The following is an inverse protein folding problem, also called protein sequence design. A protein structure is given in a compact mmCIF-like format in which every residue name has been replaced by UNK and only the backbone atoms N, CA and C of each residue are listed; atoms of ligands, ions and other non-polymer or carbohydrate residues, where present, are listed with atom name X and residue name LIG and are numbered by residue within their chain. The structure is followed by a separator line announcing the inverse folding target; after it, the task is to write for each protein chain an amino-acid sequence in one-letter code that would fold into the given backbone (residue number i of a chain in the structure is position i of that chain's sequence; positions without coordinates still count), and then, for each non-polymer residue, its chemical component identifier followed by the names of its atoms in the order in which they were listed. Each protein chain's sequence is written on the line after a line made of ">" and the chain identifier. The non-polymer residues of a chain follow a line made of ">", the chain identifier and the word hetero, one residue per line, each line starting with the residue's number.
data_IF_920423753569
#
_entry.id   IF_920423753569
#
_cell.length_a   1.000
_cell.length_b   1.000
_cell.length_c   1.000
_cell.angle_alpha   90.00
_cell.angle_beta   90.00
_cell.angle_gamma   90.00
#
_symmetry.space_group_name_H-M   'P 1'
#
loop_
_entity.id
_entity.type
_entity.pdbx_description
1 polymer ?
#
# COMPACT_ATOMS: atom_id res chain seq x y z
N UNK A 1 -10.89 -11.96 8.87
CA UNK A 1 -9.70 -13.07 7.69
C UNK A 1 -8.22 -12.87 8.19
N UNK A 2 -8.17 -14.47 9.11
CA UNK A 2 -6.33 -14.16 8.79
C UNK A 2 -5.75 -13.95 8.08
N UNK A 3 -4.46 -12.68 8.66
CA UNK A 3 -3.44 -13.10 8.35
C UNK A 3 -2.30 -13.95 7.53
N UNK A 4 -2.28 -14.16 6.29
CA UNK A 4 -1.57 -15.60 6.35
C UNK A 4 0.19 -15.13 5.55
N UNK A 5 0.91 -15.61 6.89
CA UNK A 5 2.26 -15.24 6.78
C UNK A 5 2.73 -15.82 5.88
N UNK A 6 3.99 -15.07 5.33
CA UNK A 6 5.02 -15.12 4.30
C UNK A 6 6.72 -15.00 4.54
N UNK A 7 7.05 -15.95 3.96
CA UNK A 7 8.28 -15.51 3.88
C UNK A 7 9.07 -13.96 3.85
N UNK A 8 9.44 -13.38 5.13
CA UNK A 8 10.02 -11.79 4.34
C UNK A 8 10.28 -11.58 3.64
N UNK A 9 10.06 -11.07 2.51
CA UNK A 9 10.56 -10.59 1.28
C UNK A 9 10.41 -8.98 0.98
N UNK A 10 11.47 -8.49 -0.03
CA UNK A 10 11.46 -7.29 -0.50
C UNK A 10 10.30 -7.26 -1.14
N UNK A 11 9.41 -5.56 -1.25
CA UNK A 11 8.56 -5.02 -2.12
C UNK A 11 8.77 -5.87 -3.42
N UNK A 12 7.77 -6.45 -4.26
CA UNK A 12 7.74 -6.37 -5.66
C UNK A 12 8.02 -5.34 -6.50
N UNK A 13 8.24 -4.89 -7.77
CA UNK A 13 8.19 -4.28 -8.32
C UNK A 13 6.89 -3.04 -8.50
N UNK A 14 5.34 -3.96 -8.56
CA UNK A 14 4.05 -3.00 -8.68
C UNK A 14 4.00 -2.84 -7.33
N UNK A 15 4.31 -3.40 -6.01
CA UNK A 15 3.91 -2.98 -4.90
C UNK A 15 5.17 -1.69 -4.60
N UNK A 16 6.09 -1.93 -4.79
CA UNK A 16 7.26 -0.59 -4.95
C UNK A 16 6.66 0.41 -5.52
N UNK A 17 5.82 0.42 -7.20
CA UNK A 17 5.78 1.63 -7.84
C UNK A 17 3.95 2.43 -7.26
N UNK A 18 3.49 1.80 -6.76
CA UNK A 18 1.68 1.85 -5.97
C UNK A 18 2.52 2.93 -4.87
N UNK A 19 3.21 1.89 -4.08
CA UNK A 19 3.85 3.01 -3.15
C UNK A 19 4.12 3.95 -3.46
N UNK A 20 4.80 4.01 -4.17
CA UNK A 20 5.55 5.90 -4.65
C UNK A 20 5.01 6.63 -5.03
N UNK A 21 4.10 6.02 -5.78
CA UNK A 21 2.99 6.75 -6.55
C UNK A 21 1.76 6.90 -5.29
N UNK A 22 1.56 6.28 -4.70
CA UNK A 22 0.55 6.90 -3.33
C UNK A 22 1.20 8.09 -2.69
N UNK A 23 2.41 7.85 -2.29
CA UNK A 23 3.35 8.75 -1.47
C UNK A 23 3.94 9.93 -2.05
N UNK A 24 3.83 9.97 -3.45
CA UNK A 24 3.88 11.09 -4.19
C UNK A 24 3.39 12.47 -3.45
N UNK A 25 1.68 11.77 -3.17
CA UNK A 25 1.05 13.10 -2.16
C UNK A 25 1.68 13.80 -1.73
N UNK A 26 1.84 14.91 -1.42
CA UNK A 26 1.86 15.66 -0.59
C UNK A 26 0.74 15.72 1.36
N UNK A 27 1.67 14.83 1.92
CA UNK A 27 1.00 14.76 2.97
C UNK A 27 2.11 14.71 4.03
N UNK A 28 1.67 14.47 5.28
CA UNK A 28 2.24 14.77 6.58
C UNK A 28 3.40 13.33 6.13
N UNK A 29 4.50 13.69 6.79
CA UNK A 29 5.38 12.09 6.46
C UNK A 29 5.57 11.36 5.35
N UNK A 30 5.10 12.05 3.91
CA UNK A 30 5.18 11.36 2.70
C UNK A 30 6.44 10.93 2.71
N UNK A 31 7.75 11.83 2.62
CA UNK A 31 9.08 12.16 2.09
C UNK A 31 9.69 10.80 3.05
N UNK A 32 9.22 10.65 4.82
CA UNK A 32 9.88 10.10 5.58
C UNK A 32 9.35 8.26 5.40
N UNK A 33 7.96 7.89 4.84
CA UNK A 33 7.41 7.18 4.35
C UNK A 33 7.92 5.91 3.03
N UNK A 34 8.49 7.47 2.23
CA UNK A 34 9.01 7.26 0.83
C UNK A 34 10.72 6.57 0.86
N UNK A 35 11.36 7.38 2.01
CA UNK A 35 12.35 6.47 2.41
C UNK A 35 12.55 5.87 3.10
N UNK A 36 11.73 5.15 3.46
CA UNK A 36 11.39 3.62 3.94
C UNK A 36 11.38 2.52 2.76
N UNK A 37 11.36 2.85 1.76
CA UNK A 37 10.74 1.81 0.85
C UNK A 37 11.68 0.84 0.74
N UNK A 38 13.30 0.76 0.61
CA UNK A 38 14.51 0.02 0.50
C UNK A 38 14.33 -0.74 2.00
N UNK A 39 14.09 -0.42 2.68
CA UNK A 39 13.58 -1.28 4.24
C UNK A 39 12.26 -1.97 4.32
N UNK A 40 11.36 -1.85 3.67
CA UNK A 40 10.29 -2.60 3.67
C UNK A 40 9.91 -3.64 3.38
N UNK A 41 9.15 -5.13 4.36
CA UNK A 41 9.21 -6.18 3.80
C UNK A 41 7.63 -6.59 3.83
N UNK A 42 7.42 -7.43 2.79
CA UNK A 42 6.25 -8.23 2.65
C UNK A 42 6.16 -9.49 3.35
N UNK A 43 5.54 -9.63 5.04
CA UNK A 43 5.43 -10.07 5.63
C UNK A 43 4.45 -11.21 5.69
N UNK A 44 3.15 -10.92 5.24
CA UNK A 44 1.76 -11.74 5.52
C UNK A 44 1.08 -11.60 4.03
N UNK A 45 0.14 -12.07 3.10
CA UNK A 45 -1.13 -11.68 3.04
C UNK A 45 -2.38 -11.77 3.40
N UNK A 46 -3.50 -11.00 3.19
CA UNK A 46 -4.58 -10.88 3.60
C UNK A 46 -5.70 -12.37 3.33
N UNK A 47 -5.32 -12.58 2.87
CA UNK A 47 -5.89 -14.44 2.22
C UNK A 47 -5.41 -14.61 1.17
N UNK A 48 -5.53 -15.91 0.75
CA UNK A 48 -5.22 -16.81 -0.50
C UNK A 48 -5.57 -16.08 -1.63
N UNK A 49 -4.63 -15.58 -2.10
CA UNK A 49 -4.92 -15.14 -3.55
C UNK A 49 -5.13 -13.61 -3.33
N UNK A 50 -5.16 -12.87 -2.33
CA UNK A 50 -5.21 -11.27 -2.00
C UNK A 50 -3.84 -10.92 -2.41
N UNK A 51 -3.95 -9.44 -2.54
CA UNK A 51 -3.04 -8.70 -3.13
C UNK A 51 -3.04 -8.25 -1.92
N UNK A 52 -3.74 -7.63 -0.94
CA UNK A 52 -3.58 -6.83 -0.22
C UNK A 52 -1.97 -7.45 1.11
N UNK A 53 -1.33 -6.65 1.69
CA UNK A 53 -0.26 -7.30 2.07
C UNK A 53 0.24 -6.44 3.51
N UNK A 54 0.44 -7.39 4.50
CA UNK A 54 1.24 -6.52 5.81
C UNK A 54 2.74 -6.36 5.47
N UNK A 55 3.41 -5.01 5.66
CA UNK A 55 4.13 -4.70 5.72
C UNK A 55 5.26 -4.59 7.03
N UNK A 56 6.74 -4.59 7.22
CA UNK A 56 7.50 -4.43 8.14
C UNK A 56 8.44 -3.39 8.04
N UNK A 57 8.95 -2.57 8.15
CA UNK A 57 9.95 -1.81 8.01
C UNK A 57 11.22 -2.22 8.87
N UNK A 58 12.35 -2.80 8.33
CA UNK A 58 13.47 -2.76 8.89
C UNK A 58 14.49 -1.35 9.28
N UNK A 59 14.49 -1.37 10.73
CA UNK A 59 15.60 -0.30 11.68
C UNK A 59 16.74 -0.29 11.37
N UNK A 60 17.50 0.76 11.42
CA UNK A 60 16.58 2.15 11.30
C UNK A 60 16.19 2.71 10.54
N UNK A 61 14.78 3.55 10.79
CA UNK A 61 14.88 4.38 9.62
C UNK A 61 13.89 5.75 10.16
N UNK A 62 13.40 6.74 9.52
CA UNK A 62 12.90 7.92 9.88
C UNK A 62 11.28 7.50 10.11
N UNK A 63 10.60 8.08 11.42
CA UNK A 63 9.60 7.78 11.42
C UNK A 63 8.79 9.21 10.93
N UNK A 64 7.31 8.50 10.49
CA UNK A 64 6.72 10.18 9.43
C UNK A 64 5.59 10.91 10.62
N UNK A 65 5.99 10.34 11.70
CA UNK A 65 4.94 11.00 13.22
C UNK A 65 3.47 10.51 13.32
N UNK A 66 3.02 10.40 12.26
CA UNK A 66 1.50 9.32 12.32
C UNK A 66 1.19 8.40 12.19
N UNK A 67 0.46 7.28 12.84
CA UNK A 67 -0.30 6.14 12.61
C UNK A 67 -1.28 6.00 11.80
N UNK A 68 -1.47 4.71 11.81
CA UNK A 68 -3.21 4.28 10.86
C UNK A 68 -3.27 4.56 9.83
N UNK A 69 -3.81 5.07 8.95
CA UNK A 69 -4.60 4.69 7.69
C UNK A 69 -3.74 6.14 7.09
N UNK A 70 -3.21 6.41 6.21
CA UNK A 70 -2.63 7.63 5.17
C UNK A 70 -4.01 8.27 4.20
N UNK A 71 -3.97 9.91 5.13
CA UNK A 71 -4.59 10.17 4.83
C UNK A 71 -4.80 10.81 3.01
N UNK A 72 -4.69 9.73 2.40
CA UNK A 72 -4.73 10.19 0.98
C UNK A 72 -5.49 9.14 -0.15
N UNK A 73 -6.22 9.72 -0.67
CA UNK A 73 -7.10 9.13 -2.33
C UNK A 73 -6.73 8.51 -3.05
N UNK A 74 -6.70 7.44 -2.66
CA UNK A 74 -5.88 6.63 -4.41
C UNK A 74 -7.03 5.53 -4.95
N UNK A 75 -7.91 6.41 -5.76
CA UNK A 75 -9.35 5.85 -6.43
C UNK A 75 -8.45 5.07 -7.53
N UNK A 76 -8.80 3.88 -7.38
CA UNK A 76 -8.65 2.34 -8.97
C UNK A 76 -9.68 2.35 -9.76
N UNK A 77 -9.61 3.16 -10.99
CA UNK A 77 -10.27 3.18 -12.15
C UNK A 77 -10.03 1.67 -13.43
N UNK A 78 -10.84 1.40 -13.82
CA UNK A 78 -10.68 0.15 -14.99
C UNK A 78 -10.37 1.11 -16.41
N UNK A 79 -10.27 0.27 -17.69
CA UNK A 79 -10.14 0.98 -18.85
C UNK A 79 -11.24 2.20 -19.19
N UNK A 80 -12.42 1.47 -18.79
CA UNK A 80 -13.50 2.37 -19.35
C UNK A 80 -13.73 3.91 -18.12
N UNK A 81 -12.84 3.80 -17.44
CA UNK A 81 -12.41 4.90 -16.25
C UNK A 81 -13.64 4.73 -15.16
N UNK A 82 -14.46 3.43 -14.91
CA UNK A 82 -15.51 3.21 -13.90
C UNK A 82 -14.05 3.25 -12.82
N UNK A 83 -14.70 3.60 -11.46
CA UNK A 83 -14.63 2.91 -10.30
C UNK A 83 -14.73 1.54 -9.72
N UNK A 84 -13.78 1.29 -9.44
CA UNK A 84 -13.51 -0.16 -9.17
C UNK A 84 -12.77 -0.42 -7.30
N UNK A 85 -12.68 0.01 -6.61
CA UNK A 85 -11.76 0.40 -5.60
C UNK A 85 -10.64 1.67 -5.58
N UNK A 86 -9.81 1.26 -3.97
CA UNK A 86 -8.80 2.10 -4.08
C UNK A 86 -7.80 1.50 -2.91
N UNK A 87 -6.29 1.96 -3.63
CA UNK A 87 -5.51 1.50 -2.80
C UNK A 87 -5.49 2.57 -1.14
N UNK A 88 -5.41 1.52 -0.32
CA UNK A 88 -5.03 1.95 1.04
C UNK A 88 -3.68 1.91 1.69
N UNK A 89 -3.02 2.69 1.63
CA UNK A 89 -1.80 2.81 2.95
C UNK A 89 -1.94 2.89 4.50
N UNK A 90 -1.57 1.99 5.12
CA UNK A 90 -1.26 1.80 6.45
C UNK A 90 -0.02 1.97 7.05
N UNK A 91 0.03 2.82 8.03
CA UNK A 91 1.34 3.20 8.99
C UNK A 91 1.22 2.42 10.41
N UNK A 92 2.37 2.22 11.19
CA UNK A 92 2.01 1.76 12.66
C UNK A 92 3.09 1.79 13.55
N UNK A 93 2.66 2.08 14.66
CA UNK A 93 4.09 1.97 15.73
C UNK A 93 4.69 2.82 16.04
N UNK A 94 4.22 4.04 15.88
CA UNK A 94 4.96 5.17 15.42
C UNK A 94 4.98 5.64 14.17
N UNK A 95 4.67 5.34 12.82
CA UNK A 95 4.45 5.74 11.63
C UNK A 95 6.03 5.61 10.32
N UNK A 96 5.48 4.01 10.57
CA UNK A 96 6.48 2.99 9.61
C UNK A 96 5.29 2.40 8.68
N UNK A 97 5.54 2.08 7.44
CA UNK A 97 4.80 1.85 6.35
C UNK A 97 4.56 -0.33 7.62
N UNK A 98 3.03 -0.23 6.91
CA UNK A 98 2.51 -1.22 7.77
C UNK A 98 1.64 -2.40 7.07
N UNK A 99 1.23 -1.94 5.94
CA UNK A 99 0.12 -2.37 5.40
C UNK A 99 0.44 -1.63 3.59
N UNK A 100 0.20 -2.73 2.80
CA UNK A 100 -0.79 -2.12 1.22
C UNK A 100 -1.93 -2.56 0.82
N UNK A 101 -2.93 -1.91 0.88
CA UNK A 101 -4.37 -2.64 0.89
C UNK A 101 -5.14 -2.49 -0.17
N UNK A 102 -5.91 -3.15 -1.26
CA UNK A 102 -6.58 -3.11 -2.55
C UNK A 102 -7.96 -3.28 -1.80
N UNK A 103 -8.66 -2.41 -1.54
CA UNK A 103 -9.71 -2.06 -0.77
C UNK A 103 -11.09 -2.15 -1.96
N UNK A 104 -11.69 -3.03 -2.97
CA UNK A 104 -12.44 -3.33 -4.24
C UNK A 104 -13.63 -3.18 -4.00
N UNK A 105 -14.23 -2.90 -4.77
CA UNK A 105 -16.00 -2.77 -4.61
C UNK A 105 -16.97 -3.66 -5.90
N UNK A 106 -15.94 -4.00 -6.66
CA UNK A 106 -15.95 -5.21 -7.78
C UNK A 106 -16.43 -6.65 -6.61
N UNK A 107 -17.52 -7.49 -7.47
CA UNK A 107 -17.80 -8.44 -7.18
C UNK A 107 -16.42 -10.20 -7.20
N UNK A 108 -15.71 -9.82 -7.91
CA UNK A 108 -14.75 -10.70 -8.05
C UNK A 108 -13.40 -9.73 -7.39
N UNK A 109 -12.73 -10.82 -6.13
CA UNK A 109 -11.21 -10.29 -5.45
C UNK A 109 -10.28 -10.01 -6.38
N UNK A 110 -9.34 -8.47 -7.00
CA UNK A 110 -8.31 -8.68 -8.02
C UNK A 110 -7.20 -9.45 -7.38
N UNK A 111 -6.73 -10.33 -8.30
CA UNK A 111 -5.57 -11.06 -8.37
C UNK A 111 -4.31 -10.58 -8.72
N UNK A 112 -4.42 -9.38 -9.18
CA UNK A 112 -3.30 -8.76 -9.30
C UNK A 112 -3.54 -7.15 -9.09
N UNK A 113 -1.99 -6.35 -8.25
CA UNK A 113 -2.49 -4.71 -8.31
C UNK A 113 -2.38 -4.12 -9.76
N UNK A 114 -2.92 -3.37 -9.40
CA UNK A 114 -3.79 -2.31 -10.79
C UNK A 114 -2.33 -1.52 -10.98
N UNK A 115 -1.83 -1.34 -12.58
CA UNK A 115 -0.69 -0.57 -12.89
C UNK A 115 -1.37 1.04 -12.51
N UNK A 116 -0.03 1.47 -12.34
CA UNK A 116 -0.30 3.10 -11.54
C UNK A 116 -1.05 4.05 -12.23
N UNK A 117 -1.10 4.04 -13.89
CA UNK A 117 -1.60 4.60 -14.65
C UNK A 117 -3.20 4.26 -14.46
N UNK A 118 -3.84 3.48 -13.39
CA UNK A 118 -5.09 3.08 -13.21
C UNK A 118 -5.36 3.58 -11.98
N UNK A 119 -4.52 4.02 -11.34
CA UNK A 119 -4.45 4.96 -9.90
C UNK A 119 -4.56 6.45 -9.97
N UNK A 120 -5.77 7.11 -9.58
CA UNK A 120 -5.79 8.29 -9.52
C UNK A 120 -5.33 9.24 -8.11
N UNK A 121 -4.63 9.83 -7.93
CA UNK A 121 -5.16 10.42 -6.35
C UNK A 121 -5.51 11.69 -6.18
N UNK A 122 -6.66 11.60 -5.47
CA UNK A 122 -7.84 12.28 -4.80
C UNK A 122 -7.46 13.09 -3.50
N UNK A 123 -7.68 14.52 -3.63
CA UNK A 123 -7.51 15.20 -2.24
C UNK A 123 -8.87 15.75 -1.46
#
# INVERSE_FOLDING_TARGET
>A
MANLPVAPRPLNPAERALLEHVLSADVPGAAELRGQLDRTEVVARWGPGSVSVDLRVREPVRHAGASGLLPVGAAVHDEAGEYIGELLVWTAGGATLSALEYAWVTDEMPRVLPPVERVRIEW
#
